data_IF_822638440902
#
_entry.id   IF_822638440902
#
_cell.length_a   1.000
_cell.length_b   1.000
_cell.length_c   1.000
_cell.angle_alpha   90.00
_cell.angle_beta   90.00
_cell.angle_gamma   90.00
#
_symmetry.space_group_name_H-M   'P 1'
#
loop_
_entity.id
_entity.type
_entity.pdbx_description
1 polymer ?
#
# COMPACT_ATOMS: atom_id res chain seq x y z
N UNK A 1 -27.85 -8.33 -11.97
CA UNK A 1 -26.38 -6.84 -12.15
C UNK A 1 -27.38 -5.66 -12.19
N UNK A 2 -26.67 -4.99 -11.33
CA UNK A 2 -27.09 -3.45 -11.40
C UNK A 2 -26.26 -2.50 -12.11
N UNK A 3 -26.62 -2.20 -13.37
CA UNK A 3 -26.66 -1.18 -14.15
C UNK A 3 -27.16 0.15 -13.51
N UNK A 4 -25.89 0.88 -13.19
CA UNK A 4 -26.36 2.14 -12.52
C UNK A 4 -25.67 3.00 -13.72
N UNK A 5 -26.60 4.66 -14.42
CA UNK A 5 -25.82 4.68 -15.90
C UNK A 5 -25.23 5.64 -15.37
N UNK A 6 -24.63 6.62 -14.14
CA UNK A 6 -23.70 7.33 -13.96
C UNK A 6 -21.99 6.34 -13.38
N UNK A 7 -21.88 5.48 -13.12
CA UNK A 7 -20.89 4.60 -13.69
C UNK A 7 -19.59 5.13 -14.22
N UNK A 8 -20.01 5.35 -15.32
CA UNK A 8 -19.10 5.38 -16.24
C UNK A 8 -18.42 7.04 -16.18
N UNK A 9 -19.04 7.65 -16.09
CA UNK A 9 -18.38 9.00 -15.43
C UNK A 9 -17.58 9.45 -14.56
N UNK A 10 -17.96 8.62 -13.27
CA UNK A 10 -16.59 8.76 -12.15
C UNK A 10 -15.44 8.21 -12.80
N UNK A 11 -15.33 7.26 -14.20
CA UNK A 11 -13.88 6.67 -14.57
C UNK A 11 -14.08 7.73 -15.39
N UNK A 12 -14.40 8.81 -16.09
CA UNK A 12 -13.70 9.42 -17.47
C UNK A 12 -13.35 10.73 -16.26
N UNK A 13 -14.02 11.24 -15.20
CA UNK A 13 -13.58 12.34 -14.33
C UNK A 13 -12.28 11.43 -13.93
N UNK A 14 -11.91 10.52 -13.15
CA UNK A 14 -10.78 9.98 -12.93
C UNK A 14 -9.17 10.28 -13.75
N UNK A 15 -10.38 9.57 -15.36
CA UNK A 15 -8.59 9.49 -16.04
C UNK A 15 -8.15 10.93 -16.55
N UNK A 16 -9.01 11.83 -16.42
CA UNK A 16 -9.12 13.47 -16.88
C UNK A 16 -8.07 13.50 -16.20
N UNK A 17 -8.73 13.70 -14.67
CA UNK A 17 -7.47 14.20 -13.87
C UNK A 17 -6.26 13.63 -13.84
N UNK A 18 -6.32 12.34 -14.22
CA UNK A 18 -4.84 11.25 -13.91
C UNK A 18 -3.85 12.18 -15.26
N UNK A 19 -4.52 11.83 -15.97
CA UNK A 19 -4.22 12.64 -17.54
C UNK A 19 -3.12 14.17 -16.45
N UNK A 20 -3.94 15.15 -16.97
CA UNK A 20 -3.86 16.30 -15.74
C UNK A 20 -2.27 16.88 -15.08
N UNK A 21 -2.24 15.85 -13.90
CA UNK A 21 -1.41 15.55 -13.29
C UNK A 21 0.10 14.84 -13.60
N UNK A 22 -0.53 14.00 -14.38
CA UNK A 22 0.82 13.33 -15.07
C UNK A 22 1.44 14.32 -16.33
N UNK A 23 0.65 15.21 -17.04
CA UNK A 23 0.94 16.26 -17.92
C UNK A 23 1.78 17.38 -16.83
N UNK A 24 1.28 17.78 -15.71
CA UNK A 24 1.92 18.93 -15.06
C UNK A 24 3.07 18.14 -14.00
N UNK A 25 3.53 17.12 -14.13
CA UNK A 25 4.74 16.40 -13.69
C UNK A 25 4.44 15.90 -11.95
N UNK A 26 3.21 15.71 -12.17
CA UNK A 26 2.82 15.38 -10.19
C UNK A 26 2.82 14.02 -10.61
N UNK A 27 2.80 13.19 -9.31
CA UNK A 27 2.71 11.94 -8.67
C UNK A 27 1.41 11.40 -8.93
N UNK A 28 0.57 10.51 -9.46
CA UNK A 28 0.07 9.81 -9.50
C UNK A 28 -0.34 8.48 -8.80
N UNK A 29 -0.96 8.70 -7.14
CA UNK A 29 -0.76 7.47 -6.73
C UNK A 29 -1.90 6.77 -6.71
N UNK A 30 -1.87 5.16 -6.49
CA UNK A 30 -2.78 4.38 -5.82
C UNK A 30 -2.51 4.16 -4.82
N UNK A 31 -3.64 3.99 -3.54
CA UNK A 31 -3.61 3.45 -2.16
C UNK A 31 -4.04 2.49 -2.28
N UNK A 32 -4.25 1.27 -1.36
CA UNK A 32 -5.18 0.21 -0.55
C UNK A 32 -4.53 -0.24 0.59
N UNK A 33 -5.37 -0.35 1.01
CA UNK A 33 -5.45 -0.93 2.48
C UNK A 33 -5.81 -3.33 2.27
N UNK A 34 -4.61 -3.96 2.39
CA UNK A 34 -4.79 -5.05 2.13
C UNK A 34 -5.59 -5.08 3.32
N UNK A 35 -6.06 -6.88 3.07
CA UNK A 35 -6.86 -7.70 4.77
C UNK A 35 -5.63 -7.60 5.48
N UNK A 36 -6.14 -7.37 6.97
CA UNK A 36 -5.19 -7.74 8.02
C UNK A 36 -4.65 -9.14 8.10
N UNK A 37 -3.59 -9.71 7.89
CA UNK A 37 -2.64 -10.71 8.66
C UNK A 37 -2.38 -10.67 10.27
N UNK A 38 -3.17 -11.79 10.58
CA UNK A 38 -2.55 -12.30 11.82
C UNK A 38 -0.79 -13.24 12.32
N UNK A 39 -0.47 -12.08 13.10
CA UNK A 39 0.93 -12.91 13.47
C UNK A 39 0.74 -14.21 14.57
N UNK A 40 1.50 -14.67 13.77
CA UNK A 40 1.58 -16.11 14.83
C UNK A 40 1.97 -17.20 14.25
N UNK A 41 2.08 -18.81 14.71
CA UNK A 41 2.23 -19.99 13.79
C UNK A 41 1.11 -20.32 13.27
N UNK A 42 0.90 -19.73 12.51
CA UNK A 42 -0.20 -20.26 11.53
C UNK A 42 0.15 -20.52 9.73
N UNK A 43 -0.80 -21.26 9.62
CA UNK A 43 -0.72 -22.38 8.19
C UNK A 43 -0.99 -21.37 7.22
N UNK A 44 0.49 -21.55 6.10
CA UNK A 44 0.47 -20.92 5.15
C UNK A 44 0.82 -21.50 4.40
N UNK A 45 0.39 -21.85 2.76
CA UNK A 45 0.02 -22.41 1.77
C UNK A 45 1.67 -22.02 1.31
N UNK A 46 2.45 -23.06 0.86
CA UNK A 46 3.82 -22.55 0.68
C UNK A 46 5.02 -23.03 0.91
N UNK A 47 6.31 -22.59 1.07
CA UNK A 47 7.70 -23.24 1.71
C UNK A 47 8.25 -22.53 2.37
N UNK A 48 8.66 -22.71 3.27
CA UNK A 48 9.87 -22.02 4.60
C UNK A 48 10.74 -22.99 4.82
N UNK A 49 12.02 -21.80 4.60
CA UNK A 49 13.50 -22.33 4.39
C UNK A 49 13.11 -22.11 6.67
N UNK A 50 13.33 -23.45 6.75
CA UNK A 50 13.39 -23.67 8.28
C UNK A 50 14.67 -25.03 8.65
N UNK A 51 15.08 -25.10 9.70
CA UNK A 51 16.22 -25.85 9.84
C UNK A 51 15.46 -27.28 10.44
N UNK A 52 14.05 -27.01 10.88
CA UNK A 52 13.05 -28.01 11.47
C UNK A 52 11.93 -28.00 10.68
N UNK A 53 11.31 -29.14 11.08
CA UNK A 53 9.34 -28.76 11.09
C UNK A 53 9.10 -27.50 11.92
N UNK A 54 8.16 -26.89 11.99
CA UNK A 54 7.02 -25.92 12.68
C UNK A 54 5.55 -26.48 12.88
N UNK A 55 5.17 -26.81 14.21
CA UNK A 55 4.50 -26.54 14.18
C UNK A 55 3.50 -26.15 14.30
N UNK A 56 2.15 -25.65 13.17
CA UNK A 56 1.02 -24.92 13.22
C UNK A 56 -0.23 -24.73 12.96
N UNK A 57 -0.57 -23.93 13.75
CA UNK A 57 -2.17 -23.85 13.58
C UNK A 57 -2.97 -23.65 12.47
N UNK A 58 -3.78 -24.74 11.77
CA UNK A 58 -4.70 -25.00 11.05
C UNK A 58 -5.90 -23.77 10.94
N UNK A 59 -6.03 -23.14 12.01
CA UNK A 59 -6.81 -22.28 11.72
C UNK A 59 -6.31 -21.20 12.37
N UNK A 60 -6.75 -20.14 11.64
CA UNK A 60 -6.54 -18.59 11.77
C UNK A 60 -7.33 -17.92 13.45
N UNK A 61 -7.01 -18.47 14.40
CA UNK A 61 -8.03 -17.06 15.59
C UNK A 61 -7.23 -16.39 16.41
N UNK A 62 -7.53 -15.21 16.03
CA UNK A 62 -6.78 -13.94 16.49
C UNK A 62 -6.47 -14.07 17.73
N UNK A 63 -7.17 -15.00 19.16
CA UNK A 63 -6.91 -15.37 20.05
C UNK A 63 -5.55 -16.12 20.02
N UNK A 64 -5.21 -16.48 19.41
CA UNK A 64 -3.72 -17.49 19.19
C UNK A 64 -2.42 -16.55 18.32
N UNK A 65 -3.05 -15.56 17.72
CA UNK A 65 -2.33 -14.49 17.33
C UNK A 65 -1.33 -13.99 18.30
N UNK A 66 -0.76 -13.16 18.22
CA UNK A 66 0.19 -12.60 19.00
C UNK A 66 0.69 -10.96 18.18
N UNK A 67 -0.21 -10.60 17.66
CA UNK A 67 -0.78 -9.68 16.90
C UNK A 67 -1.23 -9.96 15.52
N UNK A 68 -1.55 -8.03 15.02
CA UNK A 68 -1.54 -8.31 13.52
C UNK A 68 -1.12 -7.36 12.97
N UNK A 69 -0.84 -7.40 11.53
CA UNK A 69 -0.06 -6.65 10.65
C UNK A 69 -1.25 -5.99 9.77
N UNK A 70 -0.95 -5.02 9.78
CA UNK A 70 -1.71 -3.51 8.27
C UNK A 70 -0.99 -3.14 7.18
N UNK A 71 -0.89 -4.20 6.37
CA UNK A 71 -0.32 -3.64 4.71
C UNK A 71 -1.07 -2.63 4.42
N UNK A 72 -0.51 -1.13 3.98
CA UNK A 72 -0.79 -0.11 3.20
C UNK A 72 0.09 -0.23 2.20
N UNK A 73 -0.34 -0.50 1.01
CA UNK A 73 0.24 -0.26 0.02
C UNK A 73 0.02 1.13 -1.16
N UNK A 74 1.26 1.63 -1.33
CA UNK A 74 0.92 2.95 -2.20
C UNK A 74 1.81 2.19 -3.87
N UNK A 75 0.97 2.59 -4.73
CA UNK A 75 1.53 2.33 -6.42
C UNK A 75 1.51 3.67 -6.42
N UNK A 76 2.79 4.36 -7.06
CA UNK A 76 3.32 5.34 -7.95
C UNK A 76 3.08 4.78 -9.60
N UNK A 77 2.19 5.10 -9.77
CA UNK A 77 1.76 5.04 -11.53
C UNK A 77 2.79 5.67 -12.23
N UNK A 78 3.31 6.72 -12.24
CA UNK A 78 4.36 7.59 -12.96
C UNK A 78 5.74 7.07 -12.91
N UNK A 79 6.25 6.76 -11.70
CA UNK A 79 6.79 5.72 -11.80
C UNK A 79 6.90 4.28 -11.80
N UNK A 80 6.37 3.35 -11.63
CA UNK A 80 6.18 2.20 -11.90
C UNK A 80 6.60 2.05 -10.55
N UNK A 81 6.52 2.45 -9.33
CA UNK A 81 7.05 1.77 -8.24
C UNK A 81 6.16 1.66 -7.13
N UNK A 82 6.34 0.50 -6.51
CA UNK A 82 5.24 0.06 -5.11
C UNK A 82 6.36 0.60 -3.94
N UNK A 83 5.25 0.92 -3.08
CA UNK A 83 5.66 1.09 -1.32
C UNK A 83 4.90 0.49 -0.43
N UNK A 84 5.42 -0.23 0.44
CA UNK A 84 4.22 -1.04 1.12
C UNK A 84 4.66 -0.79 2.72
N UNK A 85 3.97 0.26 3.45
CA UNK A 85 4.35 0.10 5.35
C UNK A 85 3.50 -1.01 5.79
N UNK A 86 4.00 -1.73 6.69
CA UNK A 86 3.83 -2.52 7.52
C UNK A 86 3.43 -2.06 9.13
N UNK A 87 1.92 -1.77 9.19
CA UNK A 87 1.55 -0.86 10.81
C UNK A 87 1.11 -2.27 11.74
N UNK A 88 1.64 -2.29 12.68
CA UNK A 88 0.83 -3.02 13.61
C UNK A 88 -0.51 -3.03 14.40
N UNK A 89 -0.74 -1.31 14.48
CA UNK A 89 -1.99 -0.61 14.55
C UNK A 89 -3.31 -0.70 14.12
N UNK A 90 -4.20 -0.23 14.52
CA UNK A 90 -5.45 -0.52 13.85
C UNK A 90 -5.32 0.85 12.64
N UNK A 91 -6.31 0.19 11.64
CA UNK A 91 -6.25 0.89 10.19
C UNK A 91 -7.55 2.51 10.57
N UNK A 92 -6.57 3.57 10.32
CA UNK A 92 -6.72 4.35 10.98
C UNK A 92 -6.74 5.50 9.50
N UNK A 93 -7.03 6.53 9.93
CA UNK A 93 -7.14 7.41 9.02
C UNK A 93 -6.09 8.42 9.16
N UNK A 94 -5.43 8.17 10.52
CA UNK A 94 -4.24 8.95 10.70
C UNK A 94 -2.98 8.04 10.15
N UNK A 95 -2.92 6.51 10.45
CA UNK A 95 -2.28 6.01 10.07
C UNK A 95 -1.72 5.61 8.38
N UNK A 96 -3.01 6.00 7.66
CA UNK A 96 -3.07 6.24 6.50
C UNK A 96 -2.40 7.27 6.17
N UNK A 97 -2.76 8.48 6.66
CA UNK A 97 -1.92 10.11 6.41
C UNK A 97 -0.15 9.98 6.66
N UNK A 98 -0.22 9.22 7.98
CA UNK A 98 1.28 8.86 7.97
C UNK A 98 2.04 7.76 7.06
N UNK A 99 1.31 7.13 6.95
CA UNK A 99 2.48 6.06 5.64
C UNK A 99 2.40 7.26 4.24
N UNK A 100 1.43 7.61 3.94
CA UNK A 100 1.74 8.63 2.47
C UNK A 100 2.28 10.15 2.82
N UNK A 101 2.64 10.20 4.29
CA UNK A 101 3.72 11.19 4.08
C UNK A 101 5.04 10.48 4.30
N UNK A 102 5.45 9.21 4.75
CA UNK A 102 6.52 8.58 4.96
C UNK A 102 6.64 8.42 3.85
N UNK A 103 6.29 8.19 2.50
CA UNK A 103 6.24 7.97 0.94
C UNK A 103 6.68 8.83 0.53
N UNK A 104 6.15 10.01 1.19
CA UNK A 104 6.53 11.20 0.17
C UNK A 104 7.67 12.19 1.03
N UNK A 105 8.36 12.29 2.14
CA UNK A 105 9.46 12.27 2.36
C UNK A 105 10.51 11.44 2.12
N UNK A 106 10.70 10.16 1.90
CA UNK A 106 11.31 9.11 2.15
C UNK A 106 11.97 8.89 0.36
N UNK A 107 10.71 8.98 -0.38
CA UNK A 107 10.69 8.13 -1.72
C UNK A 107 11.12 9.86 -2.59
N UNK A 108 9.60 10.57 -2.80
CA UNK A 108 9.63 11.64 -3.53
C UNK A 108 10.58 12.28 -3.56
N UNK A 109 10.66 12.91 -2.52
CA UNK A 109 11.46 14.13 -1.80
C UNK A 109 13.09 13.91 -2.22
N UNK A 110 13.06 12.61 -1.53
CA UNK A 110 14.63 12.08 -2.16
C UNK A 110 14.98 12.16 -3.17
N UNK A 111 14.31 11.58 -4.02
CA UNK A 111 14.51 11.58 -5.88
C UNK A 111 14.11 12.70 -6.67
N UNK A 112 13.08 13.69 -5.92
CA UNK A 112 13.74 15.38 -6.82
C UNK A 112 14.91 15.62 -6.16
N UNK A 113 15.30 15.68 -4.92
CA UNK A 113 16.95 16.19 -5.02
C UNK A 113 18.05 15.25 -5.51
N UNK A 114 17.78 14.09 -5.80
CA UNK A 114 18.72 13.57 -6.72
C UNK A 114 18.81 13.78 -8.29
N UNK A 115 17.43 14.84 -8.69
CA UNK A 115 17.42 14.54 -9.92
C UNK A 115 17.63 16.50 -10.63
N UNK A 116 17.58 17.01 -9.05
CA UNK A 116 17.70 18.51 -9.37
C UNK A 116 19.11 18.96 -8.92
N UNK A 117 19.57 19.30 -10.37
CA UNK A 117 20.98 20.07 -9.46
C UNK A 117 20.30 21.05 -8.75
N UNK A 118 21.28 21.57 -8.12
CA UNK A 118 20.73 22.78 -7.18
C UNK A 118 20.30 24.09 -7.95
N UNK A 119 19.38 24.63 -7.44
CA UNK A 119 18.57 26.18 -8.48
C UNK A 119 19.31 26.97 -7.54
N UNK A 120 20.63 27.63 -8.31
CA UNK A 120 20.78 29.13 -7.73
C UNK A 120 19.65 30.32 -8.12
#
# INVERSE_FOLDING_TARGET
>A
MGGHPDRNAQFENITQLKQDYLDAGNPVISMDTKKKELLGTFYRNGSLYTQAAIQTNDHDFPSSATGSVIPHGFYDLKRNTGYITLGTSHDTSEFACDSLFQWWVNDLQVTKSNSCKPWH
#
